data_IF_490767797347
#
_entry.id   IF_490767797347
#
_cell.length_a   1.000
_cell.length_b   1.000
_cell.length_c   1.000
_cell.angle_alpha   90.00
_cell.angle_beta   90.00
_cell.angle_gamma   90.00
#
_symmetry.space_group_name_H-M   'P 1'
#
loop_
_entity.id
_entity.type
_entity.pdbx_description
1 polymer ?
#
# COMPACT_ATOMS: atom_id res chain seq x y z
N UNK A 1 19.51 -28.65 16.29
CA UNK A 1 19.77 -28.01 14.91
C UNK A 1 19.22 -26.91 15.29
N UNK A 2 19.07 -25.29 15.79
CA UNK A 2 18.47 -24.38 15.97
C UNK A 2 18.88 -23.85 14.24
N UNK A 3 17.68 -23.63 13.43
CA UNK A 3 17.69 -22.80 12.12
C UNK A 3 18.22 -21.45 12.79
N UNK A 4 19.07 -20.70 12.44
CA UNK A 4 19.19 -19.44 12.31
C UNK A 4 18.10 -19.11 11.58
N UNK A 5 17.28 -17.99 11.89
CA UNK A 5 16.23 -17.27 11.43
C UNK A 5 17.58 -16.03 11.73
N UNK A 6 17.84 -15.67 10.59
CA UNK A 6 18.09 -14.38 9.43
C UNK A 6 17.12 -13.37 10.15
N UNK A 7 17.25 -12.95 11.39
CA UNK A 7 16.03 -11.85 11.50
C UNK A 7 15.97 -10.95 10.65
N UNK A 8 14.89 -10.90 9.89
CA UNK A 8 14.28 -9.87 8.79
C UNK A 8 14.20 -8.48 8.93
N UNK A 9 14.61 -7.65 9.23
CA UNK A 9 14.54 -5.95 9.88
C UNK A 9 14.14 -5.50 8.47
N UNK A 10 12.87 -5.37 7.92
CA UNK A 10 12.84 -4.70 6.85
C UNK A 10 11.17 -3.63 7.67
N UNK A 11 11.47 -2.88 6.62
CA UNK A 11 9.83 -2.18 6.32
C UNK A 11 9.19 -2.44 5.45
N UNK A 12 8.24 -3.08 5.08
CA UNK A 12 7.45 -3.16 4.53
C UNK A 12 6.16 -2.51 4.20
N UNK A 13 6.30 -2.40 2.47
CA UNK A 13 4.68 -1.72 2.56
C UNK A 13 3.21 -2.40 1.51
N UNK A 14 2.44 -2.49 1.80
CA UNK A 14 1.54 -3.46 0.84
C UNK A 14 0.43 -2.99 0.13
N UNK A 15 0.84 -2.82 -1.00
CA UNK A 15 0.31 -1.80 -2.05
C UNK A 15 -0.78 -2.51 -2.80
N UNK A 16 -1.80 -1.69 -3.17
CA UNK A 16 -2.86 -2.24 -4.62
C UNK A 16 -4.60 -1.42 -4.55
N UNK A 17 -5.14 -1.86 -5.20
CA UNK A 17 -6.70 -1.54 -4.74
C UNK A 17 -7.42 -2.46 -3.71
N UNK A 18 -8.66 -1.91 -3.51
CA UNK A 18 -9.13 -2.46 -2.70
C UNK A 18 -9.85 -3.90 -2.79
N UNK A 19 -9.71 -4.64 -1.55
CA UNK A 19 -10.61 -6.15 -1.32
C UNK A 19 -9.66 -7.36 -2.35
N UNK A 20 -8.21 -6.77 -2.39
CA UNK A 20 -7.31 -7.98 -2.96
C UNK A 20 -6.64 -8.57 -1.74
N UNK A 21 -7.24 -8.62 -0.62
CA UNK A 21 -6.37 -9.54 0.51
C UNK A 21 -5.07 -9.03 0.83
N UNK A 22 -4.96 -8.14 0.88
CA UNK A 22 -3.66 -7.28 1.68
C UNK A 22 -3.74 -7.27 3.12
N UNK A 23 -4.70 -6.81 3.85
CA UNK A 23 -4.75 -6.97 5.04
C UNK A 23 -4.79 -8.47 5.65
N UNK A 24 -5.40 -9.42 5.11
CA UNK A 24 -4.99 -10.68 5.50
C UNK A 24 -3.44 -11.00 5.06
N UNK A 25 -2.96 -10.30 3.85
CA UNK A 25 -1.55 -10.97 3.85
C UNK A 25 -0.87 -10.14 4.62
N UNK A 26 -1.29 -8.98 5.46
CA UNK A 26 -0.50 -8.72 6.43
C UNK A 26 -0.65 -9.09 7.60
N UNK A 27 -1.33 -9.80 7.95
CA UNK A 27 -1.64 -10.10 9.17
C UNK A 27 -0.99 -11.70 9.44
N UNK A 28 -1.30 -12.28 8.34
CA UNK A 28 -0.52 -13.49 7.92
C UNK A 28 1.05 -13.50 7.87
N UNK A 29 1.72 -12.72 7.96
CA UNK A 29 3.11 -11.58 7.85
C UNK A 29 3.12 -11.83 9.16
N UNK A 30 2.48 -11.01 9.91
CA UNK A 30 3.20 -10.69 11.35
C UNK A 30 2.22 -12.17 12.35
N UNK A 31 1.53 -13.12 11.89
CA UNK A 31 1.42 -14.30 12.32
C UNK A 31 2.62 -15.25 12.31
N UNK A 32 3.44 -15.06 10.75
CA UNK A 32 4.48 -15.80 10.54
C UNK A 32 5.76 -15.32 11.82
N UNK A 33 5.81 -14.40 11.53
CA UNK A 33 6.70 -13.41 12.10
C UNK A 33 6.85 -12.40 13.18
N UNK A 34 6.69 -13.07 14.27
CA UNK A 34 6.13 -12.12 15.88
C UNK A 34 6.76 -11.34 15.90
N UNK A 35 7.96 -10.97 15.75
CA UNK A 35 8.80 -9.81 15.55
C UNK A 35 8.26 -8.43 15.10
N UNK A 36 7.15 -8.47 13.86
CA UNK A 36 6.88 -7.47 12.81
C UNK A 36 5.55 -7.00 13.68
N UNK A 37 6.18 -5.03 13.83
CA UNK A 37 5.22 -4.28 13.87
C UNK A 37 4.24 -4.15 12.78
N UNK A 38 2.82 -4.86 13.15
CA UNK A 38 1.53 -4.01 11.96
C UNK A 38 1.69 -2.57 12.23
N UNK A 39 1.16 -1.81 10.88
CA UNK A 39 0.87 -0.33 10.83
C UNK A 39 -0.59 -0.64 10.44
N UNK A 40 -1.99 -0.20 10.72
CA UNK A 40 -2.93 -0.31 10.55
C UNK A 40 -3.32 0.79 9.60
N UNK A 41 -4.15 0.02 8.25
CA UNK A 41 -5.03 0.61 7.02
C UNK A 41 -5.01 2.51 7.74
N UNK A 42 -4.60 3.16 7.41
CA UNK A 42 -4.95 4.57 7.54
C UNK A 42 -6.57 5.34 7.73
N UNK A 43 -7.38 4.59 6.94
CA UNK A 43 -8.39 4.77 6.87
C UNK A 43 -9.20 4.40 8.17
N UNK A 44 -8.85 2.91 8.71
CA UNK A 44 -9.19 2.51 10.23
C UNK A 44 -8.65 3.06 11.02
N UNK A 45 -7.59 3.70 11.18
CA UNK A 45 -6.84 4.04 11.97
C UNK A 45 -7.36 5.96 12.37
N UNK A 46 -7.75 6.35 11.18
CA UNK A 46 -8.47 7.51 11.08
C UNK A 46 -9.89 7.39 11.69
N UNK A 47 -10.69 6.30 11.35
CA UNK A 47 -11.88 6.41 11.55
C UNK A 47 -12.25 5.87 13.44
N UNK A 48 -10.84 5.16 13.74
CA UNK A 48 -11.44 5.03 15.36
C UNK A 48 -11.15 6.46 15.99
N UNK A 49 -10.10 7.24 15.63
CA UNK A 49 -9.54 8.59 15.97
C UNK A 49 -11.32 9.33 15.70
N UNK A 50 -12.57 8.87 15.24
CA UNK A 50 -13.37 9.68 14.46
C UNK A 50 -13.79 11.22 13.53
N UNK A 51 -12.27 10.52 12.29
CA UNK A 51 -12.54 11.15 11.31
C UNK A 51 -13.75 11.23 10.45
N UNK A 52 -13.93 11.82 9.70
CA UNK A 52 -14.89 11.77 8.57
C UNK A 52 -14.25 11.34 7.46
N UNK A 53 -13.97 9.98 7.32
CA UNK A 53 -13.22 9.63 5.54
C UNK A 53 -14.44 9.15 4.45
N UNK A 54 -14.90 9.90 3.50
CA UNK A 54 -15.52 9.40 2.21
C UNK A 54 -14.04 8.77 1.02
N UNK A 55 -15.24 7.90 0.68
CA UNK A 55 -14.37 7.77 -0.35
C UNK A 55 -15.24 7.60 -1.98
N UNK A 56 -14.04 7.25 -3.18
CA UNK A 56 -14.75 7.50 -4.21
C UNK A 56 -15.08 8.87 -4.86
N UNK A 57 -16.34 9.23 -5.65
CA UNK A 57 -16.60 9.91 -5.51
C UNK A 57 -17.26 11.28 -4.51
N UNK A 58 -17.31 10.80 -3.28
CA UNK A 58 -17.34 11.96 -1.92
C UNK A 58 -16.34 12.26 -1.69
N UNK A 59 -15.20 11.44 -1.82
CA UNK A 59 -13.95 11.78 -1.47
C UNK A 59 -13.35 13.17 -2.13
N UNK A 60 -12.77 13.84 -1.19
CA UNK A 60 -12.34 15.20 -1.28
C UNK A 60 -10.89 15.26 -0.94
N UNK A 61 -10.06 16.60 -1.56
CA UNK A 61 -8.81 16.68 -1.23
C UNK A 61 -8.05 16.53 0.34
N UNK A 62 -9.12 16.32 1.62
CA UNK A 62 -8.90 16.31 2.76
C UNK A 62 -9.02 14.75 2.80
N UNK A 63 -10.03 14.37 2.39
CA UNK A 63 -10.27 12.48 2.85
C UNK A 63 -8.76 12.02 2.51
N UNK A 64 -8.43 11.91 1.07
CA UNK A 64 -7.23 11.61 0.72
C UNK A 64 -6.00 11.99 1.03
N UNK A 65 -5.87 13.42 1.42
CA UNK A 65 -4.82 13.74 2.01
C UNK A 65 -4.17 13.53 3.36
N UNK A 66 -5.39 13.58 4.47
CA UNK A 66 -5.01 13.41 5.67
C UNK A 66 -4.88 11.79 5.92
N UNK A 67 -5.22 10.91 5.14
CA UNK A 67 -4.78 9.20 4.82
C UNK A 67 -3.30 9.10 4.23
N UNK A 68 -3.00 9.94 2.90
CA UNK A 68 -1.35 9.89 2.97
C UNK A 68 -0.87 10.52 3.79
N UNK A 69 -1.09 11.56 4.52
CA UNK A 69 -0.06 12.74 5.14
C UNK A 69 0.19 11.43 6.70
N UNK A 70 -1.09 10.81 6.91
CA UNK A 70 -0.79 10.07 8.23
C UNK A 70 0.19 8.69 7.64
N UNK A 71 0.00 7.81 6.72
CA UNK A 71 0.74 7.26 6.03
C UNK A 71 2.50 7.33 6.15
N UNK A 72 2.26 8.41 5.94
CA UNK A 72 3.88 8.71 5.75
C UNK A 72 4.33 9.29 6.94
N UNK A 73 3.66 9.71 7.89
CA UNK A 73 4.06 10.01 9.16
C UNK A 73 4.43 8.50 9.87
N UNK A 74 3.56 7.68 9.90
CA UNK A 74 3.85 6.68 10.32
C UNK A 74 5.20 5.51 9.76
N UNK A 75 4.94 5.69 8.18
CA UNK A 75 6.42 5.59 8.02
C UNK A 75 7.72 6.02 8.49
N UNK A 76 7.82 7.19 8.36
CA UNK A 76 8.64 7.91 9.03
C UNK A 76 8.86 8.26 10.28
N UNK A 77 8.35 7.37 11.38
CA UNK A 77 8.43 6.98 12.68
C UNK A 77 9.78 5.82 12.66
N UNK A 78 9.64 5.09 11.58
CA UNK A 78 10.54 3.85 11.63
C UNK A 78 11.51 4.20 10.51
N UNK A 79 12.76 4.67 11.83
CA UNK A 79 13.90 5.36 11.06
C UNK A 79 15.03 4.28 11.06
N UNK A 80 14.95 3.58 12.01
CA UNK A 80 15.72 2.44 12.70
C UNK A 80 16.14 1.23 11.63
N UNK A 81 17.54 0.97 11.74
CA UNK A 81 17.59 -0.35 10.77
C UNK A 81 17.03 -1.98 11.35
N UNK A 82 16.97 -1.61 12.93
CA UNK A 82 16.44 -2.75 13.61
C UNK A 82 14.57 -2.85 13.72
N UNK A 83 14.03 -1.68 12.61
CA UNK A 83 12.97 -1.71 12.57
C UNK A 83 12.26 -2.81 11.54
N UNK A 84 11.30 -3.73 12.53
CA UNK A 84 10.59 -4.43 11.29
C UNK A 84 8.99 -4.25 11.74
N UNK A 85 8.78 -3.78 10.22
CA UNK A 85 7.33 -2.75 10.20
C UNK A 85 6.90 -3.48 8.90
N UNK A 86 5.42 -3.69 9.23
CA UNK A 86 4.89 -4.09 7.83
C UNK A 86 3.63 -3.02 7.98
N UNK A 87 3.31 -2.13 6.62
CA UNK A 87 2.51 -1.33 6.73
C UNK A 87 1.29 -1.93 5.39
N UNK A 88 -0.47 -1.70 6.16
CA UNK A 88 -1.44 -2.28 5.40
C UNK A 88 -1.66 -0.73 4.63
N UNK A 89 -1.47 -0.65 3.35
CA UNK A 89 -1.02 0.12 2.38
C UNK A 89 0.32 0.81 2.07
N UNK A 90 0.86 1.33 1.10
CA UNK A 90 1.75 2.32 0.80
C UNK A 90 1.52 3.78 0.75
N UNK A 91 2.23 4.72 0.59
CA UNK A 91 1.76 6.13 0.57
C UNK A 91 0.91 6.30 -0.97
N UNK A 92 1.38 5.77 -1.89
CA UNK A 92 1.80 5.88 -3.07
C UNK A 92 0.02 5.25 -3.68
N UNK A 93 -1.09 4.58 -2.85
CA UNK A 93 -1.85 3.82 -2.40
C UNK A 93 -2.98 4.97 -2.86
N UNK A 94 -2.78 6.37 -1.92
CA UNK A 94 -3.77 7.46 -2.49
C UNK A 94 -3.15 8.23 -3.77
N UNK A 95 -1.99 8.26 -4.46
CA UNK A 95 -2.19 9.19 -5.12
C UNK A 95 -2.72 8.21 -6.49
N UNK A 96 -2.67 7.12 -6.73
CA UNK A 96 -3.79 6.29 -7.26
C UNK A 96 -5.48 6.16 -7.38
N UNK A 97 -5.73 6.16 -6.09
CA UNK A 97 -7.31 6.46 -5.55
C UNK A 97 -7.46 8.13 -5.66
N UNK A 98 -6.38 9.08 -5.85
CA UNK A 98 -6.27 10.47 -6.12
C UNK A 98 -6.54 10.48 -7.29
N UNK A 99 -5.99 9.86 -8.34
CA UNK A 99 -5.85 10.00 -9.53
C UNK A 99 -7.36 9.51 -10.48
N UNK A 100 -7.69 8.51 -9.76
CA UNK A 100 -9.19 7.94 -10.37
C UNK A 100 -10.19 9.09 -9.97
N UNK A 101 -10.28 9.72 -8.82
CA UNK A 101 -11.13 10.47 -8.66
C UNK A 101 -10.87 11.86 -9.35
N UNK A 102 -9.95 12.45 -9.64
CA UNK A 102 -9.19 13.67 -10.70
C UNK A 102 -10.10 13.00 -11.97
N UNK A 103 -9.64 12.22 -12.77
CA UNK A 103 -10.55 11.67 -13.84
C UNK A 103 -11.68 12.17 -14.09
N UNK A 104 -12.49 10.95 -13.17
CA UNK A 104 -13.85 11.13 -12.86
C UNK A 104 -14.72 13.09 -12.63
N UNK A 105 -13.73 13.72 -12.23
CA UNK A 105 -14.11 15.18 -11.79
C UNK A 105 -15.53 15.42 -11.25
N UNK A 106 -15.30 14.63 -9.71
CA UNK A 106 -16.48 14.71 -8.67
C UNK A 106 -16.47 14.97 -7.81
N UNK A 107 -15.22 15.28 -7.59
CA UNK A 107 -14.94 16.61 -6.68
C UNK A 107 -14.03 18.06 -6.57
N UNK A 108 -13.11 18.14 -5.20
CA UNK A 108 -12.10 19.05 -5.87
C UNK A 108 -10.65 18.68 -6.12
N UNK A 109 -10.34 17.10 -5.86
CA UNK A 109 -9.34 16.43 -6.38
C UNK A 109 -9.08 16.74 -7.77
N UNK A 110 -7.89 17.43 -8.17
CA UNK A 110 -8.02 17.28 -9.44
C UNK A 110 -6.24 16.63 -9.46
N UNK A 111 -5.73 16.68 -10.88
CA UNK A 111 -4.22 16.71 -11.39
C UNK A 111 -3.28 16.97 -10.56
N UNK A 112 -3.46 18.56 -10.45
CA UNK A 112 -2.30 19.49 -9.70
C UNK A 112 -2.44 19.03 -8.12
N UNK A 113 -3.03 18.67 -7.06
CA UNK A 113 -3.30 18.04 -6.04
C UNK A 113 -3.05 16.82 -6.16
N UNK A 114 -3.05 15.98 -7.25
CA UNK A 114 -2.01 14.42 -7.01
C UNK A 114 -0.72 14.59 -7.24
N UNK A 115 -0.06 15.78 -8.29
CA UNK A 115 0.71 15.75 -8.91
C UNK A 115 2.49 16.33 -7.79
N UNK A 116 1.01 17.19 -6.58
CA UNK A 116 1.75 17.78 -5.57
C UNK A 116 2.08 17.05 -4.00
N UNK A 117 1.10 15.95 -4.22
CA UNK A 117 1.69 14.36 -3.37
C UNK A 117 2.48 13.26 -4.05
N UNK A 118 3.17 14.08 -4.85
CA UNK A 118 3.95 13.13 -5.49
C UNK A 118 5.46 12.88 -4.88
N UNK A 119 6.11 14.52 -4.96
CA UNK A 119 7.37 14.55 -4.03
C UNK A 119 7.26 14.04 -2.69
N UNK A 120 6.26 13.99 -1.52
CA UNK A 120 6.16 13.89 -0.45
C UNK A 120 6.05 11.71 -0.48
N UNK A 121 5.17 12.18 -1.24
CA UNK A 121 5.11 9.45 -1.35
C UNK A 121 6.37 9.53 -1.87
N UNK A 122 7.28 10.12 -3.15
CA UNK A 122 8.52 9.36 -3.21
C UNK A 122 9.82 9.59 -2.01
N UNK A 123 9.81 10.55 -1.56
CA UNK A 123 10.25 10.96 -0.41
C UNK A 123 10.27 9.94 0.84
N UNK A 124 8.90 9.46 1.03
CA UNK A 124 8.81 9.02 2.31
C UNK A 124 8.85 7.54 2.11
N UNK A 125 8.57 7.01 0.53
CA UNK A 125 9.35 5.92 -0.01
C UNK A 125 10.99 5.17 0.29
N UNK A 126 11.68 6.21 0.13
CA UNK A 126 13.21 6.20 0.36
C UNK A 126 13.28 5.65 1.68
N UNK A 127 12.36 5.32 2.96
CA UNK A 127 12.33 4.89 3.57
C UNK A 127 11.49 3.16 4.11
N UNK A 128 11.12 2.58 3.26
CA UNK A 128 10.75 1.40 3.31
C UNK A 128 11.90 0.99 2.39
N UNK A 129 11.88 -0.34 2.84
CA UNK A 129 12.80 -1.63 2.23
C UNK A 129 12.21 -2.40 0.95
N UNK A 130 11.34 -2.46 1.23
CA UNK A 130 10.08 -3.11 0.05
C UNK A 130 8.68 -2.43 0.40
N UNK A 131 8.73 -2.68 -1.16
CA UNK A 131 7.10 -2.53 -1.90
C UNK A 131 6.50 -3.39 -2.32
N UNK A 132 5.77 -4.08 -1.62
CA UNK A 132 4.80 -5.12 -2.54
C UNK A 132 3.57 -5.20 -2.90
N UNK A 133 2.89 -4.81 -4.41
CA UNK A 133 2.39 -4.43 -4.80
C UNK A 133 1.29 -6.24 -5.58
N UNK A 134 0.13 -5.63 -4.73
CA UNK A 134 -1.20 -6.85 -5.25
C UNK A 134 -1.80 -6.30 -6.28
N UNK A 135 -1.12 -6.90 -7.60
CA UNK A 135 -2.13 -6.21 -8.84
C UNK A 135 -3.43 -7.00 -8.64
N UNK A 136 -4.50 -7.13 -9.55
CA UNK A 136 -5.92 -7.39 -10.05
C UNK A 136 -5.28 -8.66 -11.26
N UNK A 137 -5.75 -9.47 -11.24
CA UNK A 137 -6.00 -10.20 -12.33
C UNK A 137 -7.20 -11.20 -12.48
N UNK A 138 -7.62 -11.42 -13.66
CA UNK A 138 -8.64 -12.49 -14.08
C UNK A 138 -8.37 -14.09 -13.68
N UNK A 139 -7.08 -14.42 -13.49
CA UNK A 139 -6.53 -15.43 -13.13
C UNK A 139 -6.92 -16.18 -11.75
N UNK A 140 -6.61 -14.69 -10.47
CA UNK A 140 -6.92 -14.76 -9.26
C UNK A 140 -7.73 -14.22 -8.74
N UNK A 141 -9.40 -14.25 -9.18
CA UNK A 141 -9.58 -13.23 -8.29
C UNK A 141 -10.05 -13.94 -6.92
N UNK A 142 -9.86 -12.61 -6.17
CA UNK A 142 -10.35 -12.29 -4.78
C UNK A 142 -11.77 -11.95 -4.03
N UNK A 143 -12.42 -13.48 -3.59
CA UNK A 143 -14.03 -13.15 -3.36
C UNK A 143 -14.06 -11.59 -2.54
N UNK A 144 -15.26 -11.25 -2.66
CA UNK A 144 -15.03 -9.83 -2.41
C UNK A 144 -16.10 -10.02 -0.86
N UNK A 145 -15.23 -9.24 -0.45
CA UNK A 145 -15.08 -9.07 1.52
C UNK A 145 -16.20 -7.76 1.42
N UNK A 146 -17.49 -7.84 1.56
CA UNK A 146 -18.40 -6.22 1.81
C UNK A 146 -18.24 -6.12 3.31
N UNK A 147 -17.25 -5.36 3.75
CA UNK A 147 -17.01 -5.02 5.06
C UNK A 147 -18.13 -3.60 5.63
N UNK A 148 -18.88 -3.54 4.57
CA UNK A 148 -19.87 -2.25 4.98
C UNK A 148 -19.44 -0.99 4.62
N UNK A 149 -18.15 -0.90 3.91
CA UNK A 149 -17.13 0.61 4.22
C UNK A 149 -16.55 1.00 2.67
N UNK A 150 -16.05 -0.04 2.40
CA UNK A 150 -15.53 -0.13 0.99
C UNK A 150 -16.51 -0.92 -0.64
N UNK A 151 -16.41 0.16 -0.95
CA UNK A 151 -17.37 0.08 -1.94
C UNK A 151 -16.96 -1.42 -3.07
N UNK A 152 -17.82 -2.10 -3.30
CA UNK A 152 -17.51 -3.28 -3.96
C UNK A 152 -18.08 -3.22 -5.82
N UNK A 153 -18.15 -2.15 -6.08
CA UNK A 153 -17.99 -1.88 -7.46
C UNK A 153 -17.02 -2.63 -8.27
N UNK A 154 -16.79 -3.54 -9.33
CA UNK A 154 -15.64 -3.72 -9.77
C UNK A 154 -15.16 -3.23 -10.90
N UNK A 155 -15.62 -2.33 -11.62
CA UNK A 155 -15.55 -0.96 -12.62
C UNK A 155 -14.52 -0.33 -11.83
N UNK A 156 -14.53 0.46 -10.26
CA UNK A 156 -13.93 1.20 -9.92
C UNK A 156 -12.96 0.64 -9.41
N UNK A 157 -12.60 -0.76 -8.90
CA UNK A 157 -11.56 -1.43 -8.64
C UNK A 157 -10.59 -1.25 -9.75
N UNK A 158 -11.48 -2.16 -11.01
CA UNK A 158 -10.26 -2.44 -12.25
C UNK A 158 -9.85 -1.22 -12.41
N UNK A 159 -10.39 0.22 -12.99
CA UNK A 159 -9.95 0.95 -12.93
C UNK A 159 -8.74 1.79 -12.49
N UNK A 160 -8.99 2.28 -10.69
CA UNK A 160 -8.10 2.13 -10.12
C UNK A 160 -6.75 1.16 -9.97
N UNK A 161 -6.93 -0.14 -10.53
CA UNK A 161 -5.61 -0.96 -10.37
C UNK A 161 -5.17 -0.74 -11.97
N UNK A 162 -6.08 -0.16 -12.68
CA UNK A 162 -4.94 0.19 -13.77
C UNK A 162 -3.89 1.16 -13.60
N UNK A 163 -4.60 2.40 -13.09
CA UNK A 163 -4.05 3.21 -12.34
C UNK A 163 -2.34 2.96 -11.61
N UNK A 164 -2.64 1.98 -10.87
CA UNK A 164 -1.46 1.36 -10.11
C UNK A 164 -0.33 0.72 -11.00
N UNK A 165 -0.53 -0.22 -11.90
CA UNK A 165 -0.18 -0.58 -12.79
C UNK A 165 0.65 0.60 -13.65
N UNK A 166 -0.26 1.54 -14.08
CA UNK A 166 0.93 2.54 -14.69
C UNK A 166 1.44 3.43 -13.72
N UNK A 167 1.84 3.31 -12.36
CA UNK A 167 2.36 3.66 -11.69
C UNK A 167 3.54 2.94 -11.05
N UNK A 168 3.36 1.87 -11.16
CA UNK A 168 4.53 0.49 -11.04
C UNK A 168 5.09 0.23 -12.21
N UNK A 169 4.84 0.08 -13.36
CA UNK A 169 4.80 -0.48 -14.34
C UNK A 169 5.58 0.87 -15.41
N UNK A 170 4.54 1.81 -15.44
CA UNK A 170 5.23 2.98 -16.56
C UNK A 170 5.75 4.09 -15.97
N UNK A 171 6.40 3.81 -14.49
CA UNK A 171 6.86 5.36 -13.93
C UNK A 171 6.04 6.14 -13.82
N UNK A 172 4.71 5.77 -13.43
CA UNK A 172 3.59 7.75 -13.63
C UNK A 172 3.43 8.15 -12.48
N UNK A 173 4.05 9.31 -12.60
CA UNK A 173 4.66 10.25 -11.74
C UNK A 173 5.51 10.25 -10.76
N UNK A 174 6.96 9.30 -11.59
CA UNK A 174 7.83 9.39 -11.04
C UNK A 174 7.91 8.87 -9.48
N UNK A 175 7.34 8.41 -8.87
CA UNK A 175 6.93 8.36 -7.34
C UNK A 175 8.05 7.50 -6.76
N UNK A 176 8.54 6.40 -7.62
CA UNK A 176 10.59 5.57 -6.98
C UNK A 176 11.05 6.41 -6.92
N UNK A 177 11.81 6.75 -5.71
CA UNK A 177 12.75 7.42 -5.75
C UNK A 177 14.13 6.84 -6.26
N UNK A 178 15.42 7.65 -6.56
CA UNK A 178 16.31 7.38 -7.42
C UNK A 178 17.62 6.48 -6.61
N UNK A 179 17.56 7.16 -4.99
CA UNK A 179 18.44 6.89 -3.94
C UNK A 179 17.33 6.10 -2.96
N UNK A 180 17.85 4.86 -2.22
CA UNK A 180 17.52 4.80 -1.57
C UNK A 180 16.19 4.09 -1.80
N UNK A 181 15.91 3.33 -3.24
CA UNK A 181 15.07 2.35 -3.66
C UNK A 181 14.48 1.37 -3.45
N UNK A 182 13.01 1.78 -2.38
CA UNK A 182 12.80 0.04 -1.89
C UNK A 182 13.07 -1.01 -3.55
N UNK A 183 13.00 -2.30 -2.46
CA UNK A 183 12.59 -3.29 -3.74
C UNK A 183 11.15 -3.23 -3.82
N UNK A 184 10.89 -3.31 -5.24
CA UNK A 184 9.14 -3.18 -5.77
C UNK A 184 9.58 -4.91 -6.25
N UNK A 185 8.58 -5.21 -5.73
CA UNK A 185 7.83 -6.86 -6.42
C UNK A 185 6.42 -6.99 -6.53
N UNK A 186 5.39 -7.95 -7.36
CA UNK A 186 4.09 -7.66 -7.57
C UNK A 186 4.30 -9.36 -6.96
N UNK A 187 3.15 -9.25 -5.97
CA UNK A 187 2.72 -10.43 -5.70
C UNK A 187 1.55 -11.19 -6.18
N UNK A 188 1.45 -12.49 -6.66
CA UNK A 188 0.68 -13.43 -7.49
C UNK A 188 0.11 -14.29 -6.72
N UNK A 189 -0.65 -15.21 -7.41
CA UNK A 189 -1.29 -16.24 -7.00
C UNK A 189 -2.25 -16.53 -5.91
N UNK A 190 -2.29 -17.76 -5.01
CA UNK A 190 -3.37 -17.64 -3.72
C UNK A 190 -2.24 -16.70 -2.82
N UNK A 191 -3.36 -16.38 -1.24
CA UNK A 191 -2.73 -16.30 -0.26
C UNK A 191 -1.99 -16.64 0.40
N UNK A 192 -1.81 -17.78 0.16
CA UNK A 192 -0.17 -19.15 0.86
C UNK A 192 0.89 -18.34 -0.33
N UNK A 193 0.62 -18.43 -1.84
CA UNK A 193 1.21 -18.24 -2.88
C UNK A 193 1.99 -16.53 -2.76
N UNK A 194 1.33 -15.90 -2.23
CA UNK A 194 2.04 -14.17 -2.30
C UNK A 194 2.73 -14.13 -0.63
N UNK A 195 2.46 -15.21 0.33
CA UNK A 195 3.14 -14.59 1.33
C UNK A 195 4.39 -15.39 1.15
N UNK A 196 4.44 -16.69 0.65
CA UNK A 196 5.69 -17.43 0.50
C UNK A 196 6.56 -16.26 -0.95
N UNK A 197 5.84 -15.67 -1.67
CA UNK A 197 6.53 -14.91 -2.71
C UNK A 197 7.16 -13.80 -2.30
N UNK A 198 6.35 -13.25 -0.36
CA UNK A 198 6.65 -12.30 0.31
C UNK A 198 8.01 -12.32 0.74
N UNK A 199 8.22 -13.62 1.45
CA UNK A 199 8.81 -13.99 2.08
C UNK A 199 10.04 -14.40 1.55
N UNK A 200 10.22 -14.73 0.40
CA UNK A 200 11.27 -14.97 -0.50
C UNK A 200 12.16 -13.74 -0.51
N UNK A 201 11.32 -12.72 -1.37
CA UNK A 201 11.76 -11.26 -1.73
C UNK A 201 12.38 -10.78 -0.09
N UNK A 202 11.58 -11.05 0.87
CA UNK A 202 12.30 -10.23 1.91
C UNK A 202 13.63 -11.02 2.42
N UNK A 203 13.69 -12.02 2.26
CA UNK A 203 15.32 -12.89 2.08
C UNK A 203 15.81 -12.40 1.27
N UNK A 204 15.66 -12.23 0.36
CA UNK A 204 16.78 -11.34 -0.91
C UNK A 204 16.97 -9.99 -0.89
N UNK A 205 16.51 -9.34 -0.31
CA UNK A 205 17.05 -8.11 0.31
C UNK A 205 18.00 -8.07 1.42
N UNK A 206 18.60 -9.03 2.07
CA UNK A 206 19.69 -9.59 3.36
C UNK A 206 20.96 -9.65 2.87
N UNK A 207 21.10 -9.65 1.43
CA UNK A 207 22.63 -9.34 0.65
C UNK A 207 22.63 -8.29 -0.43
#
# INVERSE_FOLDING_TARGET
MARLTTDLNMRIAISGSHSLGKSTLVWDWVKRHPQYKREEEPFRALDAEMYDIRFRQESNRLHNGIQMYYNASRVNLYSSINDCVIFDRAPVDYIAYSQYTADKKTTDIDNAFVNAMAPRVRETLQKLDLVAFVPMTDRWPVDMEDDGIRPVDLAYRAEVDAIFKQIYRDDRFSVMPEMNRPKLIELWGSREQRLDQLQQAAASCMH
#
